data_IF_474396861969
#
_entry.id   IF_474396861969
#
_cell.length_a   1.000
_cell.length_b   1.000
_cell.length_c   1.000
_cell.angle_alpha   90.00
_cell.angle_beta   90.00
_cell.angle_gamma   90.00
#
_symmetry.space_group_name_H-M   'P 1'
#
loop_
_entity.id
_entity.type
_entity.pdbx_description
1 polymer ?
#
# COMPACT_ATOMS: atom_id res chain seq x y z
N UNK A 1 7.84 -7.01 -8.35
CA UNK A 1 6.36 -6.29 -8.68
C UNK A 1 5.23 -7.66 -8.44
N UNK A 2 5.43 -8.72 -8.90
CA UNK A 2 4.50 -9.34 -8.23
C UNK A 2 4.04 -10.32 -7.47
N UNK A 3 4.86 -10.31 -6.34
CA UNK A 3 5.13 -10.46 -4.97
C UNK A 3 4.41 -9.02 -3.90
N UNK A 4 5.05 -8.10 -4.37
CA UNK A 4 4.87 -7.09 -3.24
C UNK A 4 3.29 -6.76 -4.05
N UNK A 5 3.07 -6.95 -5.37
CA UNK A 5 1.33 -6.08 -5.40
C UNK A 5 0.52 -7.33 -4.89
N UNK A 6 0.41 -8.66 -4.73
CA UNK A 6 0.06 -10.10 -4.40
C UNK A 6 -0.03 -9.66 -2.59
N UNK A 7 0.38 -9.05 -1.59
CA UNK A 7 0.72 -9.20 -0.39
C UNK A 7 0.31 -7.73 0.23
N UNK A 8 0.05 -6.50 -0.72
CA UNK A 8 -0.09 -5.13 -0.88
C UNK A 8 -1.64 -5.40 -1.14
N UNK A 9 -2.40 -6.04 -1.87
CA UNK A 9 -3.82 -6.40 -2.29
C UNK A 9 -3.98 -7.20 -0.25
N UNK A 10 -3.11 -8.22 0.14
CA UNK A 10 -3.88 -8.99 1.11
C UNK A 10 -4.43 -8.36 2.19
N UNK A 11 -3.15 -7.07 2.64
CA UNK A 11 -2.90 -6.08 3.96
C UNK A 11 -4.19 -5.26 3.64
N UNK A 12 -4.04 -4.83 2.32
CA UNK A 12 -5.41 -3.75 1.94
C UNK A 12 -6.89 -4.29 1.94
N UNK A 13 -6.88 -5.55 1.91
CA UNK A 13 -8.25 -6.52 1.81
C UNK A 13 -8.60 -6.03 3.54
N UNK A 14 -7.68 -6.52 4.28
CA UNK A 14 -7.85 -6.96 5.71
C UNK A 14 -8.04 -4.97 6.27
N UNK A 15 -7.57 -4.22 5.80
CA UNK A 15 -7.91 -2.63 5.97
C UNK A 15 -9.25 -2.19 5.19
N UNK A 16 -9.55 -3.00 4.33
CA UNK A 16 -11.06 -2.78 3.92
C UNK A 16 -12.18 -2.67 5.02
N UNK A 17 -11.53 -4.38 5.88
CA UNK A 17 -12.91 -4.67 6.12
C UNK A 17 -12.99 -4.16 7.87
N UNK A 18 -11.96 -3.68 8.16
CA UNK A 18 -11.36 -2.29 9.18
C UNK A 18 -12.19 -0.86 9.18
N UNK A 19 -12.19 -0.52 7.80
CA UNK A 19 -13.66 0.43 7.50
C UNK A 19 -14.15 0.00 7.23
N UNK A 20 -15.06 -1.13 7.00
CA UNK A 20 -16.25 -1.29 7.11
C UNK A 20 -16.78 -1.58 8.19
N UNK A 21 -15.71 -2.01 9.52
CA UNK A 21 -16.63 -2.44 10.77
C UNK A 21 -16.59 -0.83 11.28
N UNK A 22 -15.95 -0.08 11.32
CA UNK A 22 -16.12 1.04 11.59
C UNK A 22 -17.60 1.70 11.06
N UNK A 23 -18.08 1.03 9.82
CA UNK A 23 -19.06 1.94 9.10
C UNK A 23 -19.10 3.82 9.31
N UNK A 24 -17.84 4.05 9.40
CA UNK A 24 -17.43 5.64 9.53
C UNK A 24 -17.84 6.34 10.47
N UNK A 25 -18.32 5.43 11.75
CA UNK A 25 -18.88 6.17 12.93
C UNK A 25 -17.65 5.68 14.17
N UNK A 26 -16.33 5.34 13.92
CA UNK A 26 -15.53 5.14 14.93
C UNK A 26 -15.66 4.14 15.81
N UNK A 27 -16.31 3.03 15.56
CA UNK A 27 -16.61 1.93 15.88
C UNK A 27 -15.83 1.20 16.78
N UNK A 28 -14.43 1.10 15.41
CA UNK A 28 -13.29 0.16 15.97
C UNK A 28 -12.06 0.99 16.69
N UNK A 29 -11.88 0.22 17.82
CA UNK A 29 -10.71 1.20 18.32
C UNK A 29 -9.15 1.38 17.43
N UNK A 30 -9.28 2.40 17.72
CA UNK A 30 -8.29 2.70 16.75
C UNK A 30 -6.76 2.69 18.22
N UNK A 31 -5.82 2.06 18.12
CA UNK A 31 -4.97 2.15 19.24
C UNK A 31 -3.65 2.47 18.38
N UNK A 32 -2.52 2.79 19.07
CA UNK A 32 -1.39 2.93 17.98
C UNK A 32 -0.86 2.30 17.26
N UNK A 33 -0.81 1.06 17.36
CA UNK A 33 -0.21 -0.24 16.96
C UNK A 33 -1.42 -0.06 15.30
N UNK A 34 -2.38 -0.07 15.76
CA UNK A 34 -2.94 -0.37 14.17
C UNK A 34 -2.86 1.40 13.44
N UNK A 35 -2.99 2.40 13.78
CA UNK A 35 -2.56 2.97 13.49
C UNK A 35 -0.94 3.10 12.62
N UNK A 36 -0.25 2.95 13.04
CA UNK A 36 0.87 2.57 13.05
C UNK A 36 1.13 1.85 11.51
N UNK A 37 0.38 0.28 11.52
CA UNK A 37 0.13 -0.72 10.81
C UNK A 37 -0.60 -0.16 9.58
N UNK A 38 -1.48 1.14 9.80
CA UNK A 38 -1.93 1.62 8.41
C UNK A 38 -1.03 2.78 7.54
N UNK A 39 -0.41 3.36 8.47
CA UNK A 39 0.89 3.55 8.34
C UNK A 39 2.14 3.13 7.48
N UNK A 40 2.21 1.90 7.76
CA UNK A 40 3.21 0.93 6.82
C UNK A 40 2.71 0.44 5.88
N UNK A 41 1.16 0.17 5.83
CA UNK A 41 0.40 -0.43 4.34
C UNK A 41 0.85 1.16 3.54
N UNK A 42 -0.24 1.77 3.65
CA UNK A 42 -0.08 3.11 2.77
C UNK A 42 0.77 3.50 2.53
N UNK A 43 2.17 3.85 2.88
CA UNK A 43 3.74 4.49 2.41
C UNK A 43 4.27 2.93 1.41
N UNK A 44 3.82 1.70 2.20
CA UNK A 44 4.38 0.60 1.39
C UNK A 44 4.02 0.51 0.19
N UNK A 45 2.02 0.88 -0.06
CA UNK A 45 1.09 0.91 -1.46
C UNK A 45 2.18 2.13 -2.05
N UNK A 46 2.14 3.06 -1.22
CA UNK A 46 2.82 4.62 -2.47
C UNK A 46 4.32 4.15 -2.90
N UNK A 47 5.06 3.75 -2.16
CA UNK A 47 6.36 3.29 -2.70
C UNK A 47 6.37 2.16 -3.79
N UNK A 48 5.53 1.17 -3.65
CA UNK A 48 5.31 0.13 -4.88
C UNK A 48 4.40 0.74 -6.14
N UNK A 49 4.05 1.69 -6.17
CA UNK A 49 3.25 2.64 -7.27
C UNK A 49 4.76 3.49 -7.76
N UNK A 50 5.31 4.53 -7.40
CA UNK A 50 6.41 4.92 -7.53
C UNK A 50 7.65 3.95 -7.61
N UNK A 51 7.90 3.15 -7.68
CA UNK A 51 8.91 2.23 -8.12
C UNK A 51 8.19 1.33 -9.26
N UNK A 52 6.99 1.23 -9.61
CA UNK A 52 6.71 0.83 -10.57
C UNK A 52 7.14 2.35 -11.95
N UNK A 53 6.41 3.24 -11.62
CA UNK A 53 6.86 4.24 -12.51
C UNK A 53 8.60 4.28 -12.57
N UNK A 54 9.49 4.54 -11.55
CA UNK A 54 10.75 4.40 -11.66
C UNK A 54 11.15 3.33 -12.93
N UNK A 55 10.80 2.12 -12.34
CA UNK A 55 11.26 1.13 -13.60
C UNK A 55 10.70 1.64 -15.10
N UNK A 56 9.70 2.00 -15.62
CA UNK A 56 9.03 2.25 -16.82
C UNK A 56 9.82 3.52 -16.86
N UNK A 57 10.46 4.46 -16.10
CA UNK A 57 11.51 5.54 -16.65
C UNK A 57 13.08 4.90 -16.68
N UNK A 58 13.21 4.06 -16.33
CA UNK A 58 14.34 3.03 -16.41
C UNK A 58 14.48 2.17 -17.53
N UNK A 59 13.62 1.70 -18.08
CA UNK A 59 13.16 0.96 -19.54
C UNK A 59 13.34 1.66 -20.44
N UNK A 60 12.41 2.47 -20.53
CA UNK A 60 12.40 3.88 -21.36
C UNK A 60 13.79 4.71 -21.76
N UNK A 61 14.60 5.12 -20.96
CA UNK A 61 15.64 5.11 -21.16
C UNK A 61 16.53 4.79 -22.62
N UNK A 62 16.81 5.40 -23.39
CA UNK A 62 17.71 4.47 -24.42
C UNK A 62 19.09 4.70 -23.51
N UNK A 63 19.88 3.60 -23.55
CA UNK A 63 21.13 2.80 -23.03
C UNK A 63 22.20 4.50 -23.55
N UNK A 64 22.94 5.36 -22.84
CA UNK A 64 23.65 6.23 -23.50
C UNK A 64 25.09 4.95 -24.46
N UNK A 65 24.70 5.09 -25.51
CA UNK A 65 25.23 4.23 -26.69
C UNK A 65 26.45 5.28 -26.87
#
# INVERSE_FOLDING_TARGET
>A
MKEAAHFAREAHLVQTQLIEADEGEGKTKMTLVMVHAQDHLMTSILAKELIGELIAIYRSQPLHA
#
